data_IF_353707991963
#
_entry.id   IF_353707991963
#
_cell.length_a   1.000
_cell.length_b   1.000
_cell.length_c   1.000
_cell.angle_alpha   90.00
_cell.angle_beta   90.00
_cell.angle_gamma   90.00
#
_symmetry.space_group_name_H-M   'P 1'
#
loop_
_entity.id
_entity.type
_entity.pdbx_description
1 polymer ?
#
# COMPACT_ATOMS: atom_id res chain seq x y z
N UNK A 1 -22.14 32.80 2.31
CA UNK A 1 -20.78 32.31 2.96
C UNK A 1 -20.82 31.40 4.15
N UNK A 2 -21.26 30.22 3.92
CA UNK A 2 -21.67 28.90 4.62
C UNK A 2 -19.71 28.35 5.06
N UNK A 3 -19.73 28.56 6.55
CA UNK A 3 -18.38 27.96 6.61
C UNK A 3 -18.79 26.82 6.92
N UNK A 4 -17.73 25.66 5.94
CA UNK A 4 -17.39 24.42 6.04
C UNK A 4 -17.13 24.15 7.61
N UNK A 5 -17.92 23.37 8.36
CA UNK A 5 -17.72 22.96 9.58
C UNK A 5 -17.14 21.60 9.37
N UNK A 6 -15.71 21.93 9.20
CA UNK A 6 -14.69 20.68 8.70
C UNK A 6 -14.52 19.41 10.28
N UNK A 7 -15.58 19.82 11.42
CA UNK A 7 -15.41 19.33 12.82
C UNK A 7 -16.41 17.95 12.89
N UNK A 8 -17.13 17.46 11.89
CA UNK A 8 -17.93 15.80 12.00
C UNK A 8 -16.93 14.76 12.11
N UNK A 9 -17.16 14.38 13.07
CA UNK A 9 -16.17 13.02 13.83
C UNK A 9 -16.68 12.24 12.87
N UNK A 10 -15.13 11.19 12.41
CA UNK A 10 -15.58 10.09 11.12
C UNK A 10 -16.20 9.00 11.87
N UNK A 11 -17.60 8.49 11.61
CA UNK A 11 -18.68 7.66 11.89
C UNK A 11 -17.46 6.08 11.51
N UNK A 12 -16.77 5.77 12.83
CA UNK A 12 -16.08 4.52 12.62
C UNK A 12 -16.70 3.06 13.07
N UNK A 13 -16.44 1.91 12.65
CA UNK A 13 -16.82 0.53 12.75
C UNK A 13 -15.82 0.19 13.24
N UNK A 14 -15.99 -0.89 14.08
CA UNK A 14 -14.61 -1.81 14.45
C UNK A 14 -15.13 -2.91 14.40
N UNK A 15 -14.28 -3.90 13.60
CA UNK A 15 -14.59 -5.38 13.26
C UNK A 15 -13.53 -6.50 13.67
N UNK A 16 -13.51 -7.23 14.54
CA UNK A 16 -12.93 -8.00 15.15
C UNK A 16 -13.46 -9.38 15.73
N UNK A 17 -13.09 -10.79 15.86
CA UNK A 17 -13.60 -11.36 16.17
C UNK A 17 -13.00 -11.79 17.94
N UNK A 18 -12.65 -11.39 18.49
CA UNK A 18 -12.03 -10.92 19.45
C UNK A 18 -12.66 -9.97 20.67
N UNK A 19 -13.78 -10.30 21.10
CA UNK A 19 -14.82 -8.92 21.79
C UNK A 19 -14.30 -8.52 22.76
N UNK A 20 -12.86 -8.90 23.48
CA UNK A 20 -11.67 -7.77 24.32
C UNK A 20 -11.29 -6.95 23.40
N UNK A 21 -10.37 -7.34 22.04
CA UNK A 21 -10.12 -6.58 21.00
C UNK A 21 -11.26 -5.52 20.96
N UNK A 22 -12.13 -5.44 20.68
CA UNK A 22 -13.49 -4.89 20.27
C UNK A 22 -13.79 -3.68 21.61
N UNK A 23 -13.87 -4.20 22.55
CA UNK A 23 -14.06 -3.70 24.09
C UNK A 23 -12.59 -2.52 23.96
N UNK A 24 -11.47 -2.80 23.94
CA UNK A 24 -10.08 -2.05 24.34
C UNK A 24 -10.42 -0.99 23.18
N UNK A 25 -10.81 -1.77 21.70
CA UNK A 25 -10.95 -0.49 20.85
C UNK A 25 -11.91 0.59 20.99
N UNK A 26 -12.68 0.44 21.77
CA UNK A 26 -14.23 1.24 21.74
C UNK A 26 -13.63 2.19 22.76
N UNK A 27 -12.72 1.81 23.61
CA UNK A 27 -12.20 2.53 24.85
C UNK A 27 -11.34 3.52 24.17
N UNK A 28 -10.10 3.19 23.54
CA UNK A 28 -9.30 4.12 22.86
C UNK A 28 -9.66 5.39 21.83
N UNK A 29 -11.01 4.47 21.04
CA UNK A 29 -11.59 5.76 20.64
C UNK A 29 -12.41 6.84 21.06
N UNK A 30 -12.94 6.42 21.91
CA UNK A 30 -13.84 7.16 23.22
C UNK A 30 -13.17 7.96 23.56
N UNK A 31 -11.33 8.01 23.40
CA UNK A 31 -10.71 9.18 24.22
C UNK A 31 -10.70 10.31 22.92
N UNK A 32 -11.24 10.26 21.37
CA UNK A 32 -10.71 10.64 20.22
C UNK A 32 -12.02 11.67 19.55
N UNK A 33 -11.81 12.48 20.26
CA UNK A 33 -12.63 13.48 19.68
C UNK A 33 -13.34 13.22 18.21
N UNK A 34 -12.33 12.98 17.40
CA UNK A 34 -12.24 12.96 16.11
C UNK A 34 -13.03 11.94 15.13
N UNK A 35 -13.39 10.71 16.52
CA UNK A 35 -14.00 9.75 16.19
C UNK A 35 -15.57 9.34 16.67
N UNK A 36 -16.46 8.60 16.12
CA UNK A 36 -17.60 8.65 16.22
C UNK A 36 -17.73 6.70 16.29
N UNK A 37 -17.79 6.00 17.37
CA UNK A 37 -17.66 4.31 17.24
C UNK A 37 -19.74 4.45 16.80
N UNK A 38 -20.23 3.62 15.39
CA UNK A 38 -21.27 3.94 15.11
C UNK A 38 -21.33 2.20 15.11
N UNK A 39 -20.93 1.40 14.91
CA UNK A 39 -21.09 -0.38 14.76
C UNK A 39 -19.80 -0.95 15.05
N UNK A 40 -20.56 -1.96 15.58
CA UNK A 40 -19.33 -3.49 16.19
C UNK A 40 -19.19 -4.57 15.13
N UNK A 41 -18.82 -5.26 14.79
CA UNK A 41 -18.87 -6.44 14.10
C UNK A 41 -18.04 -7.72 14.47
N UNK A 42 -18.24 -8.93 14.63
CA UNK A 42 -17.78 -10.09 15.10
C UNK A 42 -16.73 -11.30 14.10
N UNK A 43 -17.19 -11.22 12.72
CA UNK A 43 -17.22 -11.26 11.50
C UNK A 43 -17.02 -10.49 10.38
N UNK A 44 -16.76 -11.19 9.08
CA UNK A 44 -16.83 -10.16 7.99
C UNK A 44 -17.78 -10.55 7.26
N UNK A 45 -18.49 -11.44 7.56
CA UNK A 45 -20.23 -11.31 6.80
C UNK A 45 -21.17 -10.13 8.04
N UNK A 46 -20.87 -9.85 8.81
CA UNK A 46 -21.68 -8.88 10.08
C UNK A 46 -20.88 -7.85 9.64
N UNK A 47 -19.84 -8.13 9.35
CA UNK A 47 -19.44 -6.42 8.76
C UNK A 47 -19.60 -5.88 7.32
N UNK A 48 -19.87 -6.41 6.34
CA UNK A 48 -20.16 -6.56 5.47
C UNK A 48 -21.76 -5.67 5.26
N UNK A 49 -22.90 -6.46 5.79
CA UNK A 49 -23.92 -5.67 5.97
C UNK A 49 -24.31 -5.14 6.96
N UNK A 50 -23.46 -4.54 7.77
CA UNK A 50 -23.28 -3.06 8.55
C UNK A 50 -22.78 -2.56 8.29
N UNK A 51 -21.94 -2.45 7.14
CA UNK A 51 -21.15 -1.23 6.59
C UNK A 51 -22.40 -0.53 5.65
N UNK A 52 -22.96 -1.66 4.57
CA UNK A 52 -23.84 -1.23 4.16
C UNK A 52 -25.01 -0.32 4.30
N UNK A 53 -25.04 -0.79 6.26
CA UNK A 53 -26.42 0.06 6.95
C UNK A 53 -26.20 1.36 7.17
N UNK A 54 -24.69 1.32 7.86
CA UNK A 54 -24.64 2.22 8.58
C UNK A 54 -23.33 3.33 7.61
N UNK A 55 -22.91 2.93 6.48
CA UNK A 55 -21.80 3.92 5.87
C UNK A 55 -20.97 4.68 6.87
N UNK A 56 -20.14 3.52 7.29
CA UNK A 56 -19.38 4.39 7.85
C UNK A 56 -18.24 4.92 7.04
N UNK A 57 -17.14 6.26 7.74
CA UNK A 57 -16.38 6.56 7.18
C UNK A 57 -15.14 5.83 7.34
N UNK A 58 -14.67 5.49 8.47
CA UNK A 58 -13.91 4.42 8.98
C UNK A 58 -13.70 3.01 9.39
N UNK A 59 -13.45 2.30 8.80
CA UNK A 59 -13.19 0.84 9.32
C UNK A 59 -12.01 0.27 10.10
N UNK A 60 -12.08 0.12 11.58
CA UNK A 60 -10.53 -0.87 12.17
C UNK A 60 -10.92 -1.80 12.32
N UNK A 61 -10.30 -2.41 11.10
CA UNK A 61 -10.26 -4.18 10.77
C UNK A 61 -9.47 -5.12 11.33
N UNK A 62 -9.31 -5.89 11.85
CA UNK A 62 -9.12 -7.37 11.90
C UNK A 62 -8.75 -7.74 10.85
N UNK A 63 -7.46 -8.34 10.35
CA UNK A 63 -7.20 -9.18 9.03
C UNK A 63 -7.74 -10.45 9.51
N UNK A 64 -7.26 -11.05 10.22
CA UNK A 64 -7.72 -12.68 10.36
C UNK A 64 -8.82 -12.91 11.67
N UNK A 65 -9.76 -13.15 10.74
CA UNK A 65 -11.14 -13.40 11.22
C UNK A 65 -11.37 -14.79 10.78
N UNK A 66 -12.60 -15.54 11.50
CA UNK A 66 -13.22 -17.23 10.99
C UNK A 66 -14.07 -16.50 9.39
N UNK A 67 -13.97 -17.28 8.62
CA UNK A 67 -14.75 -17.49 7.86
C UNK A 67 -14.20 -16.04 6.77
N UNK A 68 -15.24 -15.13 6.75
CA UNK A 68 -14.55 -14.21 5.86
C UNK A 68 -13.65 -13.03 6.46
N UNK A 69 -12.02 -13.12 5.78
CA UNK A 69 -11.19 -12.85 6.38
C UNK A 69 -11.14 -10.85 6.25
N UNK A 70 -10.44 -10.06 6.60
CA UNK A 70 -10.30 -8.78 6.62
C UNK A 70 -9.69 -8.06 5.37
N UNK A 71 -9.06 -8.62 4.60
CA UNK A 71 -8.75 -8.44 3.19
C UNK A 71 -10.22 -9.04 2.47
N UNK A 72 -10.51 -9.73 2.38
CA UNK A 72 -12.21 -9.83 1.52
C UNK A 72 -12.72 -9.07 2.12
N UNK A 73 -12.93 -8.76 3.11
CA UNK A 73 -14.30 -7.61 3.39
C UNK A 73 -13.53 -5.77 2.84
N UNK A 74 -12.40 -5.70 3.04
CA UNK A 74 -12.07 -4.58 2.64
C UNK A 74 -12.14 -4.10 0.64
N UNK A 75 -11.49 -5.53 0.13
CA UNK A 75 -12.09 -6.10 -0.58
C UNK A 75 -13.60 -5.85 -1.49
N UNK A 76 -14.35 -6.23 -0.77
CA UNK A 76 -15.88 -5.79 -1.22
C UNK A 76 -16.25 -4.54 -1.09
N UNK A 77 -15.48 -4.02 -0.12
CA UNK A 77 -16.29 -2.52 0.38
C UNK A 77 -15.86 -1.25 -0.49
N UNK A 78 -14.67 -2.00 -0.98
CA UNK A 78 -13.29 -1.07 -2.07
C UNK A 78 -14.24 -0.74 -3.54
N UNK A 79 -15.55 -2.18 -3.33
CA UNK A 79 -15.74 -1.48 -5.15
C UNK A 79 -17.32 -0.80 -4.97
N UNK A 80 -17.32 -0.51 -3.88
CA UNK A 80 -19.01 0.74 -3.89
C UNK A 80 -18.66 1.89 -3.86
N UNK A 81 -19.60 2.82 -4.22
CA UNK A 81 -19.36 4.15 -5.04
C UNK A 81 -18.80 4.94 -3.76
N UNK A 82 -18.84 4.71 -2.82
CA UNK A 82 -17.98 5.72 -1.45
C UNK A 82 -17.47 4.63 -0.61
N UNK A 83 -16.72 4.17 -0.55
CA UNK A 83 -15.89 3.39 0.24
C UNK A 83 -14.89 4.04 1.01
N UNK A 84 -15.17 3.34 2.65
CA UNK A 84 -14.40 3.75 3.93
C UNK A 84 -13.31 3.53 3.85
N UNK A 85 -12.37 4.50 4.46
CA UNK A 85 -11.37 4.28 4.68
C UNK A 85 -10.67 3.13 5.56
N UNK A 86 -9.96 2.58 5.39
CA UNK A 86 -9.74 0.98 6.07
C UNK A 86 -8.14 1.70 6.62
N UNK A 87 -8.34 1.04 8.18
CA UNK A 87 -6.86 0.96 9.13
C UNK A 87 -7.24 -0.54 9.29
N UNK A 88 -6.20 -1.35 9.37
CA UNK A 88 -5.78 -3.02 9.74
C UNK A 88 -5.75 -2.65 11.14
N UNK A 89 -6.63 -3.43 11.75
CA UNK A 89 -5.74 -3.56 13.12
C UNK A 89 -5.47 -4.90 13.42
N UNK A 90 -4.34 -5.90 13.29
CA UNK A 90 -3.90 -6.94 13.94
C UNK A 90 -2.67 -7.59 14.52
N UNK A 91 -2.99 -8.80 15.20
CA UNK A 91 -1.69 -9.23 15.70
C UNK A 91 -0.67 -9.49 15.09
N UNK A 92 -0.88 -9.81 13.65
CA UNK A 92 0.14 -10.47 12.75
C UNK A 92 1.35 -9.24 11.77
N UNK A 93 2.51 -9.79 11.64
CA UNK A 93 3.09 -8.76 11.12
C UNK A 93 3.12 -8.62 9.87
N UNK A 94 2.70 -9.63 9.42
CA UNK A 94 3.23 -10.06 7.80
C UNK A 94 2.24 -9.88 7.04
N UNK A 95 1.40 -9.80 7.29
CA UNK A 95 -0.02 -9.01 6.51
C UNK A 95 -0.11 -7.10 6.26
N UNK A 96 1.07 -6.95 6.80
CA UNK A 96 1.06 -5.58 6.26
C UNK A 96 1.16 -5.12 5.14
N UNK A 97 1.15 -5.90 4.49
CA UNK A 97 1.71 -5.86 2.94
C UNK A 97 0.70 -6.38 2.08
N UNK A 98 -0.63 -6.92 2.42
CA UNK A 98 -1.69 -6.87 1.74
C UNK A 98 -2.89 -5.93 2.38
N UNK A 99 -2.51 -5.37 3.09
CA UNK A 99 -3.62 -3.99 3.14
C UNK A 99 -3.20 -2.70 2.18
N UNK A 100 -2.12 -2.76 2.17
CA UNK A 100 -1.60 -1.70 0.95
C UNK A 100 -2.07 -1.99 -0.24
N UNK A 101 -2.18 -3.23 -0.78
CA UNK A 101 -2.64 -3.87 -1.92
C UNK A 101 -4.04 -2.82 -2.08
N UNK A 102 -4.76 -2.96 -1.16
CA UNK A 102 -5.95 -2.19 -1.15
C UNK A 102 -6.39 -0.73 -0.76
N UNK A 103 -5.09 0.12 -0.97
CA UNK A 103 -4.82 1.38 -0.33
C UNK A 103 -5.85 1.71 0.86
N UNK A 104 -5.27 0.53 1.82
CA UNK A 104 -5.40 0.99 3.47
C UNK A 104 -4.64 2.13 3.73
N UNK A 105 -5.24 2.67 4.42
CA UNK A 105 -5.10 4.12 5.36
C UNK A 105 -3.91 4.16 6.03
N UNK A 106 -3.61 2.87 6.85
CA UNK A 106 -2.91 2.62 7.76
C UNK A 106 -3.29 1.06 8.07
N UNK A 107 -1.91 0.82 8.54
CA UNK A 107 -1.98 -0.89 9.70
C UNK A 107 -1.30 -0.28 10.91
N UNK A 108 -1.99 -1.12 11.62
CA UNK A 108 -1.96 -1.36 13.61
C UNK A 108 -1.68 -2.32 13.82
N UNK A 109 -0.38 -2.62 14.63
CA UNK A 109 -0.25 -3.74 15.60
C UNK A 109 -0.24 -3.87 16.70
N UNK A 110 -1.57 -5.02 17.11
CA UNK A 110 -2.31 -5.50 18.15
C UNK A 110 -0.32 -5.84 19.31
N UNK A 111 -0.22 -5.40 20.90
CA UNK A 111 -1.31 -4.62 21.14
C UNK A 111 -1.37 -3.28 20.67
N UNK A 112 -2.00 -2.53 20.61
CA UNK A 112 -2.36 -0.96 20.38
C UNK A 112 -2.71 -0.04 21.27
N UNK A 113 -1.13 1.35 20.86
CA UNK A 113 -0.99 1.99 21.37
C UNK A 113 -1.85 3.30 21.08
N UNK A 114 -2.32 3.76 22.06
CA UNK A 114 -3.04 5.12 21.79
C UNK A 114 -2.56 6.20 20.90
N UNK A 115 -1.25 6.52 20.67
CA UNK A 115 -0.26 6.99 19.89
C UNK A 115 -0.36 6.92 18.59
N UNK A 116 -0.75 5.52 18.37
CA UNK A 116 -0.30 4.91 16.87
C UNK A 116 -1.47 4.59 16.35
N UNK A 117 -2.81 4.46 17.25
CA UNK A 117 -3.71 4.69 16.47
C UNK A 117 -4.15 6.42 15.93
N UNK A 118 -4.15 7.21 16.92
CA UNK A 118 -4.16 8.40 16.54
C UNK A 118 -3.64 8.78 15.20
N UNK A 119 -2.16 8.27 15.21
CA UNK A 119 -1.60 9.11 13.84
C UNK A 119 -2.25 8.09 12.56
N UNK A 120 -2.66 6.83 12.68
CA UNK A 120 -3.36 6.21 11.69
C UNK A 120 -4.57 6.89 11.39
N UNK A 121 -5.56 7.38 12.26
CA UNK A 121 -6.53 8.00 11.99
C UNK A 121 -6.58 9.74 11.18
N UNK A 122 -5.16 10.23 11.44
CA UNK A 122 -5.17 11.41 10.87
C UNK A 122 -4.42 10.98 9.91
N UNK A 123 -4.18 9.52 9.02
CA UNK A 123 -3.77 9.32 7.87
C UNK A 123 -5.14 9.58 7.07
N UNK A 124 -5.84 8.49 7.65
CA UNK A 124 -7.42 8.63 7.25
C UNK A 124 -8.32 9.83 7.03
N UNK A 125 -8.25 10.27 8.22
CA UNK A 125 -8.30 12.01 7.59
C UNK A 125 -7.90 12.73 6.73
N UNK A 126 -6.45 12.55 6.47
CA UNK A 126 -6.09 13.26 5.21
C UNK A 126 -6.30 13.12 4.07
N UNK A 127 -6.29 11.60 3.87
CA UNK A 127 -6.39 10.53 2.81
C UNK A 127 -8.04 11.06 2.40
N UNK A 128 -9.03 11.18 3.27
CA UNK A 128 -10.26 11.68 2.79
C UNK A 128 -10.16 12.50 2.41
N UNK A 129 -9.68 14.06 3.22
CA UNK A 129 -10.04 15.32 2.70
C UNK A 129 -9.46 15.30 0.91
N UNK A 130 -8.25 14.38 0.70
CA UNK A 130 -7.52 14.88 -1.06
C UNK A 130 -8.66 13.76 -0.94
N UNK A 131 -9.41 13.34 -1.10
CA UNK A 131 -10.32 11.95 -2.49
C UNK A 131 -11.81 12.93 -2.31
N UNK A 132 -12.60 14.45 -1.50
CA UNK A 132 -13.30 15.01 -1.07
C UNK A 132 -12.88 15.98 -1.84
N UNK A 133 -11.98 16.70 -2.49
CA UNK A 133 -11.33 17.73 -3.03
C UNK A 133 -11.22 17.91 -4.45
N UNK A 134 -11.50 16.28 -4.77
CA UNK A 134 -11.62 15.99 -6.12
C UNK A 134 -12.23 14.85 -6.19
N UNK A 135 -13.38 14.56 -7.04
CA UNK A 135 -14.20 13.40 -7.23
C UNK A 135 -13.38 12.47 -8.66
N UNK A 136 -13.51 11.62 -8.02
CA UNK A 136 -12.47 10.63 -9.30
C UNK A 136 -12.00 9.48 -8.73
N UNK A 137 -12.48 8.41 -8.13
CA UNK A 137 -11.37 7.01 -8.16
C UNK A 137 -10.47 7.02 -9.79
N UNK A 138 -9.38 6.53 -9.11
CA UNK A 138 -8.19 6.39 -9.85
C UNK A 138 -8.36 6.70 -11.70
N UNK A 139 -8.14 7.90 -11.88
CA UNK A 139 -8.31 8.51 -13.09
C UNK A 139 -7.39 9.92 -13.17
N UNK A 140 -6.43 10.00 -13.71
CA UNK A 140 -5.85 10.54 -14.86
C UNK A 140 -6.82 12.34 -14.70
N UNK A 141 -5.51 13.34 -14.04
CA UNK A 141 -6.26 14.49 -13.89
C UNK A 141 -4.37 15.14 -14.00
N UNK A 142 -4.17 14.82 -15.25
CA UNK A 142 -2.73 15.99 -15.90
C UNK A 142 -1.70 16.51 -14.92
N UNK A 143 -0.77 15.29 -14.93
CA UNK A 143 0.28 15.12 -13.63
C UNK A 143 0.68 13.79 -13.08
N UNK A 144 1.14 12.93 -13.90
CA UNK A 144 0.87 11.90 -13.81
C UNK A 144 1.67 11.26 -12.23
N UNK A 145 1.27 11.72 -11.64
CA UNK A 145 2.53 11.16 -9.95
C UNK A 145 2.49 9.84 -9.97
N UNK A 146 3.89 9.74 -10.41
CA UNK A 146 4.46 8.62 -10.20
C UNK A 146 4.76 8.42 -8.76
N UNK A 147 4.92 7.05 -8.21
CA UNK A 147 5.06 6.42 -6.92
C UNK A 147 6.23 7.03 -6.00
N UNK A 148 6.73 8.37 -5.69
CA UNK A 148 7.40 8.94 -4.91
C UNK A 148 7.96 8.56 -3.40
N UNK A 149 7.42 7.19 -2.98
CA UNK A 149 7.93 6.94 -1.63
C UNK A 149 7.43 5.35 -1.56
N UNK A 150 8.23 4.37 -0.79
CA UNK A 150 7.51 3.07 -0.06
C UNK A 150 7.78 3.49 1.23
N UNK A 151 6.43 2.79 1.65
CA UNK A 151 6.37 2.36 3.14
C UNK A 151 6.51 1.10 3.47
N UNK A 152 7.91 0.61 4.29
CA UNK A 152 7.92 -0.96 4.44
C UNK A 152 8.15 -0.59 5.80
N UNK A 153 7.15 -1.88 6.05
CA UNK A 153 7.03 -2.46 7.64
C UNK A 153 8.54 -2.87 7.70
N UNK A 154 9.14 -2.04 8.97
CA UNK A 154 10.53 -3.09 9.66
C UNK A 154 10.45 -2.84 10.91
N UNK A 155 10.65 -4.29 11.56
CA UNK A 155 10.52 -4.07 13.10
C UNK A 155 8.48 -3.58 13.28
N UNK A 156 8.69 -2.24 14.52
CA UNK A 156 7.21 -2.15 14.88
C UNK A 156 7.17 -0.86 14.08
N UNK A 157 7.97 -0.49 12.90
CA UNK A 157 7.78 1.32 12.38
C UNK A 157 7.82 0.61 10.95
N UNK A 158 6.95 1.82 10.46
CA UNK A 158 6.80 2.00 8.85
C UNK A 158 8.27 2.69 8.67
N UNK A 159 8.87 1.83 7.66
CA UNK A 159 10.23 2.91 7.32
C UNK A 159 9.60 3.56 6.03
N UNK A 160 10.12 4.90 5.40
CA UNK A 160 9.60 5.64 4.59
C UNK A 160 11.44 5.41 3.44
N UNK A 161 11.23 5.19 2.42
CA UNK A 161 12.15 4.71 1.50
C UNK A 161 11.72 6.00 0.05
N UNK A 162 12.11 6.71 -0.27
CA UNK A 162 12.19 7.80 -1.53
C UNK A 162 12.38 6.11 -2.53
N UNK A 163 11.33 6.94 -3.56
CA UNK A 163 11.65 6.08 -4.51
C UNK A 163 13.52 6.06 -5.55
N UNK A 164 13.35 7.24 -5.62
CA UNK A 164 14.68 7.47 -5.64
C UNK A 164 16.02 6.54 -4.94
N UNK A 165 16.03 6.44 -4.36
CA UNK A 165 16.83 5.68 -3.08
C UNK A 165 17.16 3.61 -3.87
N UNK A 166 15.97 3.42 -4.25
CA UNK A 166 15.49 2.25 -4.77
C UNK A 166 16.46 2.03 -6.49
N UNK A 167 17.59 0.80 -6.09
CA UNK A 167 18.49 0.85 -7.41
C UNK A 167 17.70 -0.33 -8.20
N UNK A 168 17.33 -1.11 -7.40
CA UNK A 168 16.86 -2.35 -8.26
C UNK A 168 15.43 -2.93 -7.31
N UNK A 169 14.75 -3.83 -8.47
CA UNK A 169 13.81 -4.18 -7.58
C UNK A 169 13.31 -5.94 -8.31
N UNK A 170 13.71 -6.75 -7.50
CA UNK A 170 13.86 -8.01 -7.46
C UNK A 170 12.14 -9.05 -7.28
N UNK A 171 11.42 -9.47 -8.35
CA UNK A 171 10.32 -10.33 -7.69
C UNK A 171 10.84 -11.60 -6.90
N UNK A 172 10.27 -12.10 -5.81
CA UNK A 172 10.53 -13.42 -5.35
C UNK A 172 9.34 -13.64 -4.45
N UNK A 173 8.51 -15.03 -5.16
CA UNK A 173 7.43 -15.35 -4.66
C UNK A 173 6.20 -14.15 -4.93
N UNK A 174 5.63 -13.79 -4.16
CA UNK A 174 4.53 -13.35 -3.97
C UNK A 174 5.04 -11.27 -3.49
N UNK A 175 6.26 -11.58 -2.99
CA UNK A 175 6.97 -10.26 -2.53
C UNK A 175 7.74 -9.68 -3.78
N UNK A 176 8.11 -8.55 -3.34
CA UNK A 176 9.67 -7.52 -4.08
C UNK A 176 10.69 -7.12 -3.39
N UNK A 177 11.31 -8.09 -3.93
CA UNK A 177 12.88 -7.14 -3.06
C UNK A 177 13.14 -5.58 -3.34
N UNK A 178 13.09 -4.73 -2.72
CA UNK A 178 13.96 -3.42 -2.85
C UNK A 178 15.44 -3.48 -2.71
N UNK A 179 16.08 -2.75 -3.14
CA UNK A 179 17.44 -2.41 -3.14
C UNK A 179 17.72 -1.45 -3.05
N UNK A 180 18.38 -1.15 -1.66
CA UNK A 180 18.79 0.27 -1.87
C UNK A 180 20.15 0.68 -0.90
N UNK A 181 21.10 1.02 -1.91
CA UNK A 181 22.70 0.84 -1.62
C UNK A 181 23.25 -0.94 -1.02
N UNK A 182 23.77 -0.74 0.36
CA UNK A 182 23.65 -2.15 0.67
C UNK A 182 22.93 -3.06 1.61
N UNK A 183 21.62 -2.54 1.58
CA UNK A 183 20.39 -2.64 2.33
C UNK A 183 19.50 -3.15 1.52
N UNK A 184 18.42 -3.90 1.73
CA UNK A 184 17.44 -4.74 0.93
C UNK A 184 15.91 -5.14 1.78
N UNK A 185 14.84 -4.56 1.23
CA UNK A 185 13.90 -4.55 2.01
C UNK A 185 12.54 -5.30 1.40
N UNK A 186 11.74 -6.54 1.72
CA UNK A 186 10.56 -7.12 1.14
C UNK A 186 9.32 -5.95 1.34
N UNK A 187 9.06 -5.91 0.22
CA UNK A 187 7.51 -5.65 0.08
C UNK A 187 6.87 -6.43 -0.94
N UNK A 188 5.76 -6.65 -0.26
CA UNK A 188 4.59 -7.92 -0.58
C UNK A 188 3.71 -7.37 -1.79
N UNK A 189 3.92 -6.88 -3.04
CA UNK A 189 3.31 -6.49 -4.15
C UNK A 189 3.69 -7.18 -5.49
N UNK A 190 3.11 -7.24 -5.84
CA UNK A 190 3.58 -8.14 -7.29
C UNK A 190 4.44 -6.71 -8.02
N UNK A 191 5.61 -7.46 -8.99
CA UNK A 191 6.40 -6.84 -9.90
C UNK A 191 5.80 -6.04 -11.06
N UNK A 192 4.65 -6.56 -11.16
CA UNK A 192 3.39 -5.98 -12.31
C UNK A 192 2.55 -4.78 -11.94
N UNK A 193 2.24 -5.06 -10.83
CA UNK A 193 1.62 -3.58 -9.81
C UNK A 193 2.27 -2.79 -9.63
N UNK A 194 3.81 -3.18 -9.11
CA UNK A 194 4.88 -2.00 -8.90
C UNK A 194 5.14 -1.26 -10.12
N UNK A 195 5.20 -1.47 -11.34
CA UNK A 195 5.86 -1.24 -12.69
C UNK A 195 4.88 -0.28 -13.46
N UNK A 196 3.14 -0.71 -12.98
CA UNK A 196 2.65 -0.07 -13.19
C UNK A 196 2.49 1.42 -12.56
N UNK A 197 2.78 1.62 -11.23
CA UNK A 197 3.03 2.61 -10.80
C UNK A 197 4.60 3.90 -10.48
N UNK A 198 5.52 3.40 -10.92
CA UNK A 198 6.84 3.45 -11.00
C UNK A 198 7.05 4.40 -12.16
N UNK A 199 7.43 5.58 -12.10
CA UNK A 199 8.09 6.80 -13.34
C UNK A 199 8.84 5.97 -14.19
N UNK A 200 8.11 6.05 -15.42
CA UNK A 200 8.91 4.54 -16.53
C UNK A 200 10.13 5.79 -17.53
N UNK A 201 10.51 7.37 -16.37
CA UNK A 201 11.39 8.05 -17.28
C UNK A 201 12.10 7.40 -16.14
N UNK A 202 12.80 7.06 -14.93
CA UNK A 202 12.97 7.02 -13.89
C UNK A 202 13.56 5.04 -13.78
N UNK A 203 12.57 4.41 -14.16
CA UNK A 203 12.58 2.87 -13.91
C UNK A 203 12.33 2.35 -15.33
N UNK A 204 13.15 1.29 -15.17
CA UNK A 204 12.90 0.13 -16.22
C UNK A 204 12.33 -1.48 -16.07
N UNK A 205 11.79 -1.79 -16.55
CA UNK A 205 12.01 -3.65 -16.73
C UNK A 205 12.32 -4.08 -17.81
N UNK A 206 13.24 -5.13 -17.08
CA UNK A 206 15.03 -5.44 -17.79
C UNK A 206 14.08 -7.09 -17.92
N UNK A 207 13.52 -7.84 -16.84
CA UNK A 207 13.26 -9.36 -16.59
C UNK A 207 11.92 -9.24 -16.29
N UNK A 208 11.23 -10.38 -16.49
CA UNK A 208 9.73 -11.01 -15.88
C UNK A 208 9.92 -10.90 -14.21
N UNK A 209 11.02 -10.81 -13.63
CA UNK A 209 11.68 -10.45 -12.33
C UNK A 209 12.44 -9.19 -11.68
N UNK A 210 12.64 -8.60 -13.07
CA UNK A 210 13.76 -7.44 -12.35
C UNK A 210 13.06 -6.45 -13.00
N UNK A 211 12.92 -4.86 -12.31
CA UNK A 211 13.27 -3.95 -12.83
C UNK A 211 14.22 -3.02 -11.88
N UNK A 212 15.16 -2.28 -12.84
CA UNK A 212 16.02 -1.23 -12.76
C UNK A 212 15.60 0.11 -12.81
N UNK A 213 16.57 1.29 -11.85
CA UNK A 213 16.34 2.39 -12.22
C UNK A 213 17.64 2.65 -13.19
N UNK A 214 16.95 3.50 -14.37
CA UNK A 214 17.90 3.21 -15.29
C UNK A 214 18.97 4.25 -15.45
N UNK A 215 19.43 5.11 -14.23
CA UNK A 215 20.59 5.58 -13.59
C UNK A 215 21.78 5.14 -13.43
N UNK A 216 21.17 3.59 -13.02
CA UNK A 216 22.16 2.41 -12.50
C UNK A 216 22.57 2.05 -13.51
N UNK A 217 22.47 1.67 -14.68
CA UNK A 217 22.82 0.94 -15.97
C UNK A 217 23.87 1.77 -16.52
N UNK A 218 25.12 1.17 -16.91
CA UNK A 218 25.95 1.58 -17.07
C UNK A 218 26.04 1.43 -18.80
N UNK A 219 25.92 0.07 -18.97
CA UNK A 219 25.91 -0.53 -20.47
C UNK A 219 25.06 -1.56 -20.65
N UNK A 220 25.01 -2.16 -21.73
CA UNK A 220 24.01 -3.46 -22.18
C UNK A 220 25.38 -3.80 -22.58
N UNK A 221 25.50 -5.35 -22.43
CA UNK A 221 26.57 -6.17 -23.09
C UNK A 221 25.68 -7.37 -24.05
N UNK A 222 26.45 -7.84 -24.85
CA UNK A 222 26.06 -9.02 -25.66
C UNK A 222 26.93 -10.66 -25.33
N UNK A 223 26.27 -11.10 -24.33
CA UNK A 223 27.09 -12.31 -24.24
C UNK A 223 26.76 -13.54 -25.36
N UNK A 224 26.59 -13.10 -26.29
CA UNK A 224 26.69 -14.44 -27.87
C UNK A 224 25.37 -15.39 -27.77
N UNK A 225 24.60 -15.82 -28.65
CA UNK A 225 23.53 -16.49 -28.72
C UNK A 225 21.89 -15.83 -28.30
N UNK A 226 22.28 -14.56 -28.54
CA UNK A 226 21.39 -13.60 -28.53
C UNK A 226 21.09 -13.50 -26.87
N UNK A 227 21.81 -13.42 -26.07
CA UNK A 227 21.72 -13.37 -24.87
C UNK A 227 22.20 -11.59 -24.40
N UNK A 228 21.64 -10.81 -23.86
CA UNK A 228 21.68 -9.66 -23.38
C UNK A 228 21.93 -9.64 -22.07
N UNK A 229 22.65 -8.32 -20.98
CA UNK A 229 22.65 -8.37 -19.70
C UNK A 229 22.72 -6.34 -19.88
N UNK A 230 22.36 -6.33 -18.78
CA UNK A 230 22.15 -4.65 -18.26
C UNK A 230 23.68 -4.89 -17.65
N UNK A 231 24.82 -4.09 -17.74
CA UNK A 231 25.64 -3.52 -16.82
C UNK A 231 25.48 -2.80 -15.57
N UNK A 232 25.61 -2.89 -14.40
CA UNK A 232 25.28 -1.89 -13.38
C UNK A 232 26.55 -1.05 -13.24
N UNK A 233 26.44 0.10 -12.12
CA UNK A 233 27.64 0.55 -11.54
C UNK A 233 28.17 -0.19 -10.62
N UNK A 234 28.14 -1.14 -9.34
CA UNK A 234 28.44 -1.88 -9.08
C UNK A 234 29.09 -2.78 -9.74
N UNK A 235 29.51 -3.37 -11.47
CA UNK A 235 29.99 -4.55 -12.00
C UNK A 235 28.75 -5.72 -11.90
N UNK A 236 28.14 -5.33 -11.43
CA UNK A 236 26.80 -6.76 -11.56
C UNK A 236 25.85 -6.62 -13.02
N UNK A 237 26.65 -7.83 -13.90
CA UNK A 237 25.37 -8.38 -15.25
C UNK A 237 24.34 -8.99 -14.79
N UNK A 238 22.86 -8.16 -15.24
CA UNK A 238 21.74 -8.41 -14.88
C UNK A 238 20.94 -9.05 -16.23
N UNK A 239 20.87 -10.37 -16.73
CA UNK A 239 20.44 -10.72 -18.19
C UNK A 239 18.61 -9.98 -18.04
N UNK A 240 18.84 -9.82 -19.51
CA UNK A 240 17.40 -9.25 -20.12
C UNK A 240 16.74 -10.22 -20.40
N UNK A 241 15.25 -10.20 -20.68
CA UNK A 241 14.53 -11.17 -20.80
C UNK A 241 14.40 -10.70 -22.46
N UNK A 242 13.77 -11.56 -23.02
CA UNK A 242 13.72 -11.43 -24.46
C UNK A 242 12.47 -10.11 -24.76
N UNK A 243 11.56 -10.33 -23.80
CA UNK A 243 10.07 -9.78 -24.04
C UNK A 243 10.43 -7.99 -23.68
N UNK A 244 11.90 -7.84 -22.82
CA UNK A 244 12.16 -6.73 -22.33
C UNK A 244 13.54 -6.04 -23.72
N UNK A 245 13.83 -6.53 -24.09
CA UNK A 245 14.90 -6.58 -24.85
C UNK A 245 14.91 -5.33 -25.69
N UNK A 246 13.44 -4.75 -26.60
CA UNK A 246 13.21 -3.84 -27.42
C UNK A 246 13.11 -2.89 -26.75
N UNK A 247 12.25 -2.75 -25.34
CA UNK A 247 12.57 -1.40 -24.45
C UNK A 247 13.67 -1.10 -23.76
N UNK A 248 14.38 -1.84 -23.41
CA UNK A 248 15.62 -1.95 -23.18
C UNK A 248 17.02 -1.69 -23.99
N UNK A 249 16.81 -1.57 -24.99
CA UNK A 249 17.58 -1.06 -26.44
C UNK A 249 17.43 0.44 -26.87
N UNK A 250 15.88 0.87 -26.58
CA UNK A 250 15.54 2.21 -26.85
C UNK A 250 16.37 3.24 -26.22
N UNK A 251 16.34 2.41 -24.78
CA UNK A 251 16.89 3.52 -23.91
C UNK A 251 18.54 4.14 -24.18
N UNK A 252 19.24 2.96 -25.34
CA UNK A 252 20.32 3.78 -25.92
C UNK A 252 20.44 5.06 -27.41
N UNK A 253 19.42 5.10 -27.07
CA UNK A 253 19.27 6.10 -28.52
C UNK A 253 19.70 5.06 -29.85
N UNK A 254 19.41 4.24 -30.02
CA UNK A 254 20.06 3.34 -31.34
C UNK A 254 18.59 2.37 -31.39
#
# INVERSE_FOLDING_TARGET
MRETDDSAALRTMIVDDEPLAIERMQVLCAEMERLAVVGTASDGEAALRLAERLKPDLLLLDMTMPGLDGLAVARRLARGEDPPAVIFVTAHEDFAVEAFDLDAADYVLKPVAADRLERAVQRAIDRRARMGAGGGAGGNGAGEEWLAEFWIPHRSELLRIDAGEVERIDAERDYVRLHVGDRSYLLLQTIAGLEARLDPARFIRIHRSTILRRDTIRGLRHEGLGVWCAELADGQALRIGRTYLRQVKAMTGR
#
